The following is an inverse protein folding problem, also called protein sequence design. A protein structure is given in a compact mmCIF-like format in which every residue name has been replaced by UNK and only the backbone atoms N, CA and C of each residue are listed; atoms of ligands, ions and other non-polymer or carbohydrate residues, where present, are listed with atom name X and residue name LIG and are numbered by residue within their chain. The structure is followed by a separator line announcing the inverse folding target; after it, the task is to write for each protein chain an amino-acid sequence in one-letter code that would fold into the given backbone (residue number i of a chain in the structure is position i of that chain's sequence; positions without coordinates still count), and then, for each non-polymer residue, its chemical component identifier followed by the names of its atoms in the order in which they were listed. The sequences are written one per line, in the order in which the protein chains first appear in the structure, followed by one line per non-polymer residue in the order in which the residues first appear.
data_IF_455014579793
#
_entry.id   IF_455014579793
#
_cell.length_a   1.000
_cell.length_b   1.000
_cell.length_c   1.000
_cell.angle_alpha   90.00
_cell.angle_beta   90.00
_cell.angle_gamma   90.00
#
_symmetry.space_group_name_H-M   'P 1'
#
loop_
_entity.id
_entity.type
_entity.pdbx_description
1 polymer ?
#
# COMPACT_ATOMS: atom_id res chain seq x y z
N UNK A 1 -17.75 2.03 -26.91
CA UNK A 1 -16.66 1.21 -26.67
C UNK A 1 -15.30 2.17 -26.91
N UNK A 2 -14.04 1.64 -25.77
CA UNK A 2 -13.06 2.30 -26.29
C UNK A 2 -12.16 1.33 -27.32
N UNK A 3 -11.76 1.98 -27.85
CA UNK A 3 -10.77 1.39 -28.93
C UNK A 3 -9.23 0.80 -28.25
N UNK A 4 -8.76 -0.27 -29.08
CA UNK A 4 -7.43 -1.00 -28.63
C UNK A 4 -6.55 0.22 -28.37
N UNK A 5 -6.40 1.31 -29.11
CA UNK A 5 -5.09 2.08 -29.03
C UNK A 5 -5.47 2.81 -28.08
N UNK A 6 -6.88 3.44 -27.56
CA UNK A 6 -7.08 3.65 -26.39
C UNK A 6 -6.72 3.03 -25.29
N UNK A 7 -6.76 1.72 -25.23
CA UNK A 7 -6.25 0.73 -23.95
C UNK A 7 -5.15 0.51 -23.92
N UNK A 8 -4.40 0.91 -24.84
CA UNK A 8 -3.09 0.56 -25.22
C UNK A 8 -2.17 1.69 -24.41
N UNK A 9 -2.60 3.42 -24.98
CA UNK A 9 -1.81 4.10 -24.49
C UNK A 9 -2.24 4.72 -22.97
N UNK A 10 -3.46 4.40 -22.44
CA UNK A 10 -3.56 4.01 -20.69
C UNK A 10 -3.29 3.31 -19.88
N UNK A 11 -2.84 2.17 -20.56
CA UNK A 11 -1.99 0.80 -20.15
C UNK A 11 -0.20 0.99 -19.76
N UNK A 12 0.22 2.02 -20.94
CA UNK A 12 1.49 1.73 -21.06
C UNK A 12 2.21 3.29 -20.48
N UNK A 13 1.28 4.10 -20.60
CA UNK A 13 1.65 5.56 -20.13
C UNK A 13 0.85 6.63 -19.22
N UNK A 14 -0.62 6.57 -19.17
CA UNK A 14 -1.18 7.21 -18.39
C UNK A 14 -1.34 6.75 -16.79
N UNK A 15 -1.22 5.35 -16.31
CA UNK A 15 -1.33 4.52 -15.63
C UNK A 15 0.16 4.93 -14.87
N UNK A 16 0.92 4.41 -15.34
CA UNK A 16 2.74 4.48 -14.95
C UNK A 16 2.62 5.73 -14.08
N UNK A 17 2.06 7.23 -14.99
CA UNK A 17 2.29 8.41 -14.85
C UNK A 17 1.62 8.71 -13.58
N UNK A 18 0.38 8.51 -13.36
CA UNK A 18 -0.86 8.35 -12.05
C UNK A 18 -0.34 7.91 -10.97
N UNK A 19 0.71 6.47 -11.33
CA UNK A 19 0.99 6.01 -9.92
C UNK A 19 2.69 6.25 -9.55
N UNK A 20 3.57 6.96 -10.59
CA UNK A 20 4.21 7.61 -9.55
C UNK A 20 3.86 8.90 -9.25
N UNK A 21 2.99 9.46 -9.88
CA UNK A 21 2.29 10.93 -8.92
C UNK A 21 1.85 10.62 -7.43
N UNK A 22 1.01 9.25 -7.46
CA UNK A 22 0.82 9.02 -6.22
C UNK A 22 1.23 8.51 -4.89
N UNK A 23 2.92 7.88 -5.44
CA UNK A 23 3.44 7.21 -4.64
C UNK A 23 4.42 7.77 -3.83
N UNK A 24 4.82 9.69 -3.75
CA UNK A 24 5.08 9.87 -2.36
C UNK A 24 3.85 10.28 -1.57
N UNK A 25 2.85 9.78 -1.88
CA UNK A 25 1.80 9.65 -0.65
C UNK A 25 0.80 8.66 -0.55
N UNK A 26 1.45 7.49 -0.70
CA UNK A 26 0.33 6.10 -0.60
C UNK A 26 0.67 5.99 1.05
N UNK A 27 1.68 6.12 1.66
CA UNK A 27 1.94 6.28 3.04
C UNK A 27 0.67 7.12 3.56
N UNK A 28 0.71 7.99 3.84
CA UNK A 28 -0.49 8.87 3.95
C UNK A 28 -1.45 8.59 3.35
N UNK A 29 -2.08 8.30 2.49
CA UNK A 29 -3.50 7.94 1.90
C UNK A 29 -3.88 7.11 2.52
N UNK A 30 -2.94 5.91 2.91
CA UNK A 30 -3.32 4.62 4.43
C UNK A 30 -4.21 4.72 5.31
N UNK A 31 -2.58 5.88 6.06
CA UNK A 31 -2.94 6.53 7.28
C UNK A 31 -4.28 7.27 6.98
N UNK A 32 -4.69 7.49 6.50
CA UNK A 32 -6.40 8.57 6.61
C UNK A 32 -7.39 7.14 6.80
N UNK A 33 -7.24 6.56 6.60
CA UNK A 33 -8.27 5.29 7.45
C UNK A 33 -8.32 5.55 8.54
N UNK A 34 -7.35 5.78 9.01
CA UNK A 34 -6.96 5.57 10.83
C UNK A 34 -7.24 4.27 11.52
N UNK A 35 -6.88 3.10 10.69
CA UNK A 35 -7.08 1.68 11.27
C UNK A 35 -6.10 1.84 12.58
N UNK A 36 -6.31 1.60 13.85
CA UNK A 36 -5.79 1.38 14.93
C UNK A 36 -4.71 0.20 14.91
N UNK A 37 -3.35 -0.42 15.25
CA UNK A 37 -3.32 -1.44 15.26
C UNK A 37 -3.70 -2.76 15.52
N UNK A 38 -4.43 -2.56 17.11
CA UNK A 38 -5.44 -3.80 17.17
C UNK A 38 -6.62 -4.23 16.11
N UNK A 39 -6.63 -3.17 15.72
CA UNK A 39 -7.76 -3.38 14.66
C UNK A 39 -7.39 -4.11 13.15
N UNK A 40 -6.19 -3.86 12.92
CA UNK A 40 -5.41 -3.80 11.89
C UNK A 40 -4.83 -5.25 12.09
N UNK A 41 -4.17 -5.86 13.14
CA UNK A 41 -3.71 -7.21 13.73
C UNK A 41 -2.86 -7.54 12.82
N UNK A 42 -1.68 -6.67 12.54
CA UNK A 42 -0.64 -7.00 11.25
C UNK A 42 0.71 -6.83 11.74
N UNK A 43 1.07 -7.37 12.01
CA UNK A 43 3.09 -7.23 11.98
C UNK A 43 3.57 -6.11 10.85
N UNK A 44 3.26 -6.75 9.62
CA UNK A 44 3.65 -6.53 8.34
C UNK A 44 2.88 -4.65 7.99
N UNK A 45 1.73 -4.46 8.97
CA UNK A 45 0.96 -2.95 8.83
C UNK A 45 1.44 -2.48 9.72
N UNK A 46 2.03 -3.00 10.83
CA UNK A 46 2.15 -1.66 11.89
C UNK A 46 2.45 -0.01 11.20
N UNK A 47 1.73 0.74 12.34
CA UNK A 47 2.01 2.34 12.38
C UNK A 47 3.42 2.49 12.07
N UNK A 48 3.79 2.29 13.58
CA UNK A 48 5.15 2.33 13.73
C UNK A 48 6.45 1.87 12.61
N UNK A 49 6.26 0.85 11.58
CA UNK A 49 7.10 0.60 10.88
C UNK A 49 8.00 -0.31 11.36
N UNK A 50 7.94 -1.45 12.85
CA UNK A 50 8.80 -2.09 13.38
C UNK A 50 8.34 -3.30 13.15
N UNK A 51 8.06 -3.78 11.73
CA UNK A 51 7.65 -4.92 10.99
C UNK A 51 8.90 -6.19 11.89
N UNK A 52 10.40 -6.35 11.87
CA UNK A 52 10.86 -6.94 11.85
C UNK A 52 11.03 -7.62 13.48
N UNK A 53 11.20 -6.74 14.11
CA UNK A 53 11.26 -6.84 15.69
C UNK A 53 9.50 -7.67 16.24
N UNK A 54 8.38 -6.91 15.79
CA UNK A 54 7.12 -7.71 15.65
C UNK A 54 6.65 -8.74 15.13
N UNK A 55 7.39 -9.30 14.20
CA UNK A 55 7.25 -10.80 13.44
C UNK A 55 7.89 -11.86 14.32
N UNK A 56 9.20 -11.58 14.70
CA UNK A 56 10.17 -12.25 15.35
C UNK A 56 8.76 -12.80 16.84
N UNK A 57 8.86 -11.58 17.48
CA UNK A 57 7.82 -11.89 18.43
C UNK A 57 6.84 -12.61 18.52
N UNK A 58 5.96 -12.74 17.34
CA UNK A 58 4.45 -12.95 17.20
C UNK A 58 4.83 -14.13 16.81
N UNK A 59 5.88 -14.54 16.18
CA UNK A 59 6.93 -16.12 15.78
C UNK A 59 7.51 -16.68 17.29
N UNK A 60 7.58 -16.26 18.40
CA UNK A 60 8.49 -16.66 19.41
C UNK A 60 6.80 -17.24 20.39
N UNK A 61 5.83 -16.14 20.21
CA UNK A 61 4.50 -16.89 21.18
C UNK A 61 3.26 -17.78 20.80
N UNK A 62 3.60 -18.64 19.38
CA UNK A 62 3.17 -18.88 18.69
C UNK A 62 3.80 -20.71 19.01
#
# INVERSE_FOLDING_TARGET
LLTAEQVYQLETYSLPDMYNRLRPNLVTLVDGFDFHDNELDSCLGRYDGQVYEALMERARLN
#
